data_IF_188843236469
#
_entry.id   IF_188843236469
#
_cell.length_a   1.000
_cell.length_b   1.000
_cell.length_c   1.000
_cell.angle_alpha   90.00
_cell.angle_beta   90.00
_cell.angle_gamma   90.00
#
_symmetry.space_group_name_H-M   'P 1'
#
loop_
_entity.id
_entity.type
_entity.pdbx_description
1 polymer ?
#
# COMPACT_ATOMS: atom_id res chain seq x y z
N UNK A 1 -19.71 -20.25 9.72
CA UNK A 1 -20.01 -19.00 9.09
C UNK A 1 -21.29 -18.28 8.65
N UNK A 2 -22.65 -19.07 8.67
CA UNK A 2 -23.68 -18.37 8.54
C UNK A 2 -24.36 -17.60 9.70
N UNK A 3 -23.86 -17.08 10.54
CA UNK A 3 -23.98 -15.99 11.93
C UNK A 3 -23.61 -14.59 11.11
N UNK A 4 -22.97 -14.53 10.38
CA UNK A 4 -22.62 -13.39 9.75
C UNK A 4 -23.16 -12.88 8.32
N UNK A 5 -23.50 -13.68 7.41
CA UNK A 5 -23.92 -13.83 6.45
C UNK A 5 -25.64 -13.22 6.59
N UNK A 6 -26.19 -13.73 7.85
CA UNK A 6 -27.50 -13.34 7.75
C UNK A 6 -27.67 -11.50 8.29
N UNK A 7 -26.50 -10.82 9.12
CA UNK A 7 -27.15 -9.81 9.20
C UNK A 7 -26.80 -8.66 8.29
N UNK A 8 -25.55 -9.14 7.23
CA UNK A 8 -25.31 -8.67 6.11
C UNK A 8 -26.30 -8.81 4.50
N UNK A 9 -27.01 -9.55 4.69
CA UNK A 9 -27.97 -9.50 3.99
C UNK A 9 -29.23 -8.76 4.45
N UNK A 10 -29.59 -8.55 5.30
CA UNK A 10 -30.28 -7.76 6.53
C UNK A 10 -30.06 -6.48 5.54
N UNK A 11 -29.05 -6.14 6.23
CA UNK A 11 -28.42 -4.55 5.74
C UNK A 11 -28.42 -4.40 4.23
N UNK A 12 -28.03 -4.72 3.53
CA UNK A 12 -28.43 -4.85 1.89
C UNK A 12 -29.43 -4.45 1.49
N UNK A 13 -30.31 -5.10 2.32
CA UNK A 13 -32.10 -5.05 1.88
C UNK A 13 -32.50 -3.92 2.38
N UNK A 14 -32.47 -3.23 3.76
CA UNK A 14 -32.49 -2.17 4.62
C UNK A 14 -32.33 -0.89 3.60
N UNK A 15 -30.76 -0.78 3.08
CA UNK A 15 -29.95 -0.09 2.12
C UNK A 15 -30.71 0.31 0.60
N UNK A 16 -31.06 -0.84 0.09
CA UNK A 16 -32.27 -0.91 -1.23
C UNK A 16 -33.30 0.02 -1.18
N UNK A 17 -33.91 -0.38 -0.31
CA UNK A 17 -35.48 0.51 -0.09
C UNK A 17 -35.43 2.31 -0.11
N UNK A 18 -34.14 2.41 0.19
CA UNK A 18 -33.78 4.32 0.53
C UNK A 18 -33.75 4.70 -0.49
N UNK A 19 -33.30 3.81 -1.55
CA UNK A 19 -32.88 4.80 -3.07
C UNK A 19 -33.99 4.89 -3.87
N UNK A 20 -35.25 4.33 -3.74
CA UNK A 20 -36.57 4.48 -4.24
C UNK A 20 -36.72 5.69 -4.14
N UNK A 21 -36.68 6.72 -2.74
CA UNK A 21 -37.22 8.00 -2.52
C UNK A 21 -36.57 9.03 -3.15
N UNK A 22 -35.50 9.13 -3.92
CA UNK A 22 -34.94 10.38 -4.35
C UNK A 22 -34.88 10.73 -6.22
N UNK A 23 -35.69 9.36 -6.81
CA UNK A 23 -35.98 9.68 -8.24
C UNK A 23 -37.65 10.06 -8.39
N UNK A 24 -38.49 10.50 -7.33
CA UNK A 24 -39.42 11.59 -7.49
C UNK A 24 -39.24 12.99 -7.45
N UNK A 25 -38.85 13.00 -8.68
CA UNK A 25 -39.38 14.55 -9.30
C UNK A 25 -40.60 14.77 -9.48
N UNK A 26 -41.69 15.18 -8.26
CA UNK A 26 -43.40 15.40 -8.05
C UNK A 26 -42.77 17.02 -8.15
N UNK A 27 -43.31 17.36 -9.18
CA UNK A 27 -43.65 18.58 -9.56
C UNK A 27 -45.20 19.05 -9.15
N UNK A 28 -44.85 19.42 -7.84
CA UNK A 28 -46.54 20.19 -7.57
C UNK A 28 -47.04 20.82 -8.47
N UNK A 29 -48.45 20.76 -8.45
CA UNK A 29 -49.49 21.36 -9.12
C UNK A 29 -49.48 23.20 -8.96
N UNK A 30 -49.09 24.14 -9.34
CA UNK A 30 -48.93 25.66 -8.84
C UNK A 30 -50.47 25.49 -9.68
N UNK A 31 -50.91 26.72 -8.61
CA UNK A 31 -52.09 27.25 -8.74
C UNK A 31 -51.88 27.99 -10.29
N UNK A 32 -53.30 28.47 -10.96
CA UNK A 32 -53.76 29.05 -11.84
C UNK A 32 -53.86 30.76 -10.86
N UNK A 33 -52.81 31.40 -10.86
CA UNK A 33 -53.25 33.05 -10.66
C UNK A 33 -53.26 33.55 -11.84
N UNK A 34 -54.26 34.49 -12.14
CA UNK A 34 -54.05 35.64 -13.28
C UNK A 34 -53.16 36.73 -12.86
N UNK A 35 -52.02 36.38 -13.58
CA UNK A 35 -51.18 37.73 -13.61
C UNK A 35 -50.68 38.00 -15.68
N UNK A 36 -50.96 39.46 -16.13
CA UNK A 36 -50.95 39.64 -17.50
C UNK A 36 -49.77 39.99 -17.81
N UNK A 37 -48.86 39.45 -19.20
CA UNK A 37 -48.19 40.40 -19.67
C UNK A 37 -46.78 39.69 -19.29
N UNK A 38 -45.93 39.26 -20.46
CA UNK A 38 -44.57 39.48 -20.97
C UNK A 38 -44.56 38.98 -22.04
N UNK A 39 -44.16 39.61 -23.37
CA UNK A 39 -43.28 39.60 -24.48
C UNK A 39 -42.27 39.45 -24.17
N UNK A 40 -41.47 38.30 -24.88
CA UNK A 40 -40.13 38.04 -24.97
C UNK A 40 -38.98 37.47 -24.24
N UNK A 41 -39.24 36.05 -24.66
CA UNK A 41 -38.06 35.56 -24.70
C UNK A 41 -37.88 33.81 -25.52
N UNK A 42 -38.04 33.54 -26.82
CA UNK A 42 -37.84 32.76 -27.45
C UNK A 42 -36.23 32.27 -27.54
N UNK A 43 -35.48 31.98 -26.61
CA UNK A 43 -34.11 31.00 -26.39
C UNK A 43 -33.79 30.65 -25.40
N UNK A 44 -33.09 29.76 -25.52
CA UNK A 44 -32.55 28.81 -24.34
C UNK A 44 -33.39 27.92 -23.52
N UNK A 45 -34.00 26.97 -24.17
CA UNK A 45 -34.51 25.78 -23.64
C UNK A 45 -33.54 24.79 -23.60
N UNK A 46 -32.02 24.83 -23.89
CA UNK A 46 -31.34 23.28 -23.83
C UNK A 46 -30.56 23.65 -23.15
N UNK A 47 -30.24 24.64 -21.96
CA UNK A 47 -29.02 24.49 -21.34
C UNK A 47 -29.47 24.22 -19.83
N UNK A 48 -30.87 24.14 -19.57
CA UNK A 48 -31.10 23.60 -17.98
C UNK A 48 -31.19 22.09 -18.15
N UNK A 49 -31.72 21.47 -19.12
CA UNK A 49 -31.42 19.98 -18.88
C UNK A 49 -30.35 19.32 -19.27
N UNK A 50 -28.96 20.24 -20.05
CA UNK A 50 -27.62 19.82 -20.33
C UNK A 50 -27.05 19.94 -18.60
N UNK A 51 -27.69 21.38 -17.80
CA UNK A 51 -26.98 21.42 -16.99
C UNK A 51 -27.30 20.46 -15.60
N UNK A 52 -28.70 20.12 -15.48
CA UNK A 52 -28.95 19.13 -14.97
C UNK A 52 -28.48 17.61 -14.96
N UNK A 53 -28.11 17.16 -16.03
CA UNK A 53 -27.01 15.74 -16.01
C UNK A 53 -25.85 16.49 -15.63
N UNK A 54 -24.96 17.42 -15.97
CA UNK A 54 -23.78 17.45 -15.78
C UNK A 54 -23.67 18.01 -14.27
N UNK A 55 -24.78 18.68 -13.52
CA UNK A 55 -24.88 18.74 -12.37
C UNK A 55 -24.98 17.15 -11.37
N UNK A 56 -25.86 16.00 -11.72
CA UNK A 56 -25.73 15.04 -11.36
C UNK A 56 -24.18 13.79 -11.25
N UNK A 57 -23.70 14.04 -12.62
CA UNK A 57 -22.65 13.77 -12.94
C UNK A 57 -21.23 13.74 -12.09
N UNK A 58 -21.28 15.57 -11.62
CA UNK A 58 -20.54 15.84 -11.11
C UNK A 58 -20.55 15.07 -9.68
N UNK A 59 -21.75 15.06 -8.94
CA UNK A 59 -22.11 15.05 -7.22
C UNK A 59 -21.80 13.24 -7.69
N UNK A 60 -22.41 12.52 -8.57
CA UNK A 60 -22.01 10.55 -8.71
C UNK A 60 -20.20 10.82 -8.83
N UNK A 61 -19.78 11.69 -9.55
CA UNK A 61 -17.87 11.62 -9.59
C UNK A 61 -17.52 11.96 -7.99
N UNK A 62 -18.13 12.84 -6.83
CA UNK A 62 -17.30 13.14 -6.10
C UNK A 62 -18.00 11.69 -5.14
N UNK A 63 -19.23 11.10 -5.12
CA UNK A 63 -19.54 10.36 -4.19
C UNK A 63 -18.19 9.30 -4.20
N UNK A 64 -18.49 8.92 -5.71
CA UNK A 64 -17.47 7.66 -5.82
C UNK A 64 -16.29 8.09 -5.57
N UNK A 65 -16.12 9.43 -5.69
CA UNK A 65 -14.11 9.38 -5.30
C UNK A 65 -14.07 9.23 -4.18
N UNK A 66 -15.25 9.65 -2.98
CA UNK A 66 -15.16 9.59 -1.44
C UNK A 66 -14.88 8.04 -1.11
N UNK A 67 -16.08 7.38 -2.01
CA UNK A 67 -16.39 5.73 -1.38
C UNK A 67 -14.69 5.58 -1.77
N UNK A 68 -14.33 5.61 -2.87
CA UNK A 68 -12.92 4.72 -3.01
C UNK A 68 -11.61 4.96 -2.61
N UNK A 69 -11.37 6.75 -1.98
CA UNK A 69 -10.68 6.76 -1.05
C UNK A 69 -10.88 6.16 0.47
N UNK A 70 -12.07 6.01 1.07
CA UNK A 70 -12.66 5.08 1.81
C UNK A 70 -12.06 3.59 1.60
N UNK A 71 -12.51 3.14 0.62
CA UNK A 71 -12.05 1.88 0.14
C UNK A 71 -10.30 1.57 0.24
N UNK A 72 -9.68 2.46 0.19
CA UNK A 72 -8.21 2.35 0.17
C UNK A 72 -8.10 2.19 1.40
N UNK A 73 -7.89 1.36 2.05
CA UNK A 73 -6.94 1.42 2.94
C UNK A 73 -5.26 1.08 2.77
N UNK A 74 -4.18 1.61 3.33
CA UNK A 74 -2.94 1.88 3.30
C UNK A 74 -2.64 0.56 3.66
N UNK A 75 -1.97 -0.56 2.33
CA UNK A 75 -1.30 -1.80 3.42
C UNK A 75 -0.29 -1.27 3.78
N UNK A 76 -0.05 -2.31 5.40
CA UNK A 76 1.11 -2.52 5.80
C UNK A 76 2.49 -2.34 4.71
N UNK A 77 2.78 -1.45 4.77
CA UNK A 77 4.60 -1.85 3.73
C UNK A 77 5.21 -3.16 5.65
N UNK A 78 5.19 -4.35 4.48
CA UNK A 78 5.98 -5.83 5.55
C UNK A 78 7.19 -4.97 5.81
N UNK A 79 7.78 -4.94 7.27
CA UNK A 79 9.48 -4.77 7.82
C UNK A 79 10.68 -5.10 6.85
N UNK A 80 11.39 -4.54 6.83
CA UNK A 80 12.58 -4.85 5.82
C UNK A 80 13.15 -5.50 6.92
N UNK A 81 13.41 -6.90 6.34
CA UNK A 81 14.39 -8.02 6.93
C UNK A 81 15.86 -7.38 6.60
N UNK A 82 16.54 -7.05 7.76
CA UNK A 82 17.73 -7.05 7.28
C UNK A 82 19.04 -8.14 8.49
N UNK A 83 19.12 -8.94 7.54
CA UNK A 83 20.33 -9.96 8.21
C UNK A 83 21.59 -9.53 8.29
N UNK A 84 22.13 -9.62 9.46
CA UNK A 84 23.07 -9.44 10.12
C UNK A 84 24.22 -10.59 10.33
N UNK A 85 25.08 -10.82 9.53
CA UNK A 85 26.34 -12.25 9.22
C UNK A 85 27.22 -11.67 10.32
N UNK A 86 27.04 -12.87 11.36
CA UNK A 86 27.89 -12.85 12.77
C UNK A 86 29.22 -12.10 11.72
N UNK A 87 30.12 -12.06 13.08
CA UNK A 87 31.86 -11.76 12.52
C UNK A 87 31.89 -13.02 13.15
N UNK A 88 32.48 -13.83 12.20
CA UNK A 88 33.41 -15.07 12.10
C UNK A 88 34.79 -14.76 13.03
N UNK A 89 34.54 -14.63 14.12
CA UNK A 89 36.24 -15.10 14.95
C UNK A 89 37.26 -16.20 14.82
N UNK A 90 37.77 -15.54 14.30
CA UNK A 90 39.14 -16.63 14.29
C UNK A 90 40.11 -16.51 15.39
N UNK A 91 40.28 -17.45 15.35
CA UNK A 91 41.20 -17.62 16.92
C UNK A 91 42.77 -17.23 16.37
N UNK A 92 43.13 -16.88 17.12
CA UNK A 92 44.64 -16.62 17.25
C UNK A 92 45.13 -18.43 17.70
N UNK A 93 46.23 -18.15 16.80
CA UNK A 93 46.80 -19.47 16.60
C UNK A 93 47.73 -20.02 18.46
N UNK A 94 48.07 -20.87 18.58
CA UNK A 94 48.61 -20.96 19.95
C UNK A 94 49.86 -20.87 19.66
N UNK A 95 50.75 -20.31 20.66
CA UNK A 95 52.07 -20.20 20.59
C UNK A 95 52.47 -21.27 19.68
N UNK A 96 53.47 -20.52 19.06
CA UNK A 96 54.22 -22.31 17.96
C UNK A 96 55.20 -22.26 18.64
N UNK A 97 55.68 -23.68 18.81
CA UNK A 97 57.22 -24.25 19.33
C UNK A 97 58.43 -24.07 18.58
N UNK A 98 58.92 -24.03 18.89
CA UNK A 98 60.86 -23.75 18.79
C UNK A 98 61.20 -24.88 17.14
N UNK A 99 61.40 -23.79 16.68
CA UNK A 99 61.67 -24.17 15.16
C UNK A 99 60.43 -24.51 14.42
N UNK A 100 58.89 -23.46 14.61
CA UNK A 100 57.89 -23.50 14.07
C UNK A 100 57.17 -22.57 13.40
N UNK A 101 56.70 -22.64 12.06
CA UNK A 101 55.74 -21.13 12.16
C UNK A 101 54.36 -21.65 11.62
N UNK A 102 53.25 -20.44 12.12
CA UNK A 102 52.06 -20.92 11.35
C UNK A 102 52.27 -20.40 10.08
N UNK A 103 51.60 -21.02 9.20
CA UNK A 103 51.19 -20.43 7.59
C UNK A 103 49.85 -20.65 7.47
N UNK A 104 49.53 -19.35 6.84
CA UNK A 104 48.28 -19.66 5.69
C UNK A 104 48.24 -20.43 4.67
N UNK A 105 47.56 -20.81 4.21
CA UNK A 105 47.49 -21.69 2.91
C UNK A 105 46.06 -20.40 1.99
N UNK A 106 45.90 -20.26 2.53
CA UNK A 106 44.40 -19.08 1.58
C UNK A 106 45.51 -17.71 1.66
N UNK A 107 46.23 -17.01 2.68
CA UNK A 107 46.81 -15.54 2.42
C UNK A 107 48.28 -16.11 1.95
N UNK A 108 48.97 -17.20 1.64
CA UNK A 108 49.86 -17.48 1.46
C UNK A 108 51.46 -16.86 2.48
N UNK A 109 50.70 -16.09 3.87
CA UNK A 109 51.30 -15.48 4.25
C UNK A 109 51.55 -16.07 5.64
N UNK A 110 52.91 -15.73 6.50
CA UNK A 110 53.13 -16.15 7.84
C UNK A 110 52.49 -15.43 8.71
N UNK A 111 51.90 -16.32 9.66
CA UNK A 111 51.87 -15.44 11.40
C UNK A 111 53.14 -14.54 11.87
N UNK A 112 52.68 -13.30 11.89
CA UNK A 112 51.43 -12.36 12.49
C UNK A 112 50.95 -11.69 11.25
N UNK A 113 51.90 -11.75 10.25
CA UNK A 113 51.39 -10.94 8.77
C UNK A 113 50.16 -11.15 8.09
N UNK A 114 49.63 -12.23 8.50
CA UNK A 114 48.10 -12.62 8.07
C UNK A 114 47.34 -12.55 9.84
N UNK A 115 46.01 -12.19 10.17
CA UNK A 115 46.00 -12.62 11.21
C UNK A 115 44.62 -12.61 11.09
N UNK A 116 44.25 -13.57 10.18
CA UNK A 116 43.23 -14.62 9.72
C UNK A 116 43.34 -15.58 8.67
N UNK A 117 43.10 -16.61 8.62
CA UNK A 117 43.08 -17.97 8.32
C UNK A 117 41.77 -18.41 8.49
N UNK A 118 41.01 -18.71 6.73
CA UNK A 118 39.81 -19.72 6.96
C UNK A 118 39.74 -20.78 7.31
N UNK A 119 41.02 -21.76 6.74
CA UNK A 119 41.07 -22.58 6.88
C UNK A 119 42.01 -23.37 8.27
N UNK A 120 42.37 -22.68 9.40
CA UNK A 120 43.34 -22.30 10.26
C UNK A 120 44.62 -22.56 9.85
N UNK A 121 44.96 -22.77 10.74
CA UNK A 121 47.15 -22.35 10.56
C UNK A 121 47.35 -23.79 10.39
N UNK A 122 48.16 -23.27 9.65
CA UNK A 122 49.33 -24.82 9.21
C UNK A 122 50.66 -24.59 9.81
N UNK A 123 51.15 -25.58 10.91
CA UNK A 123 52.40 -25.53 11.40
C UNK A 123 53.38 -26.18 10.13
N UNK A 124 54.75 -25.20 10.08
CA UNK A 124 55.44 -25.17 8.93
C UNK A 124 56.85 -25.34 9.63
N UNK A 125 57.40 -26.61 9.63
CA UNK A 125 59.07 -26.23 9.72
C UNK A 125 59.94 -25.55 9.04
N UNK A 126 60.97 -25.23 9.19
CA UNK A 126 61.86 -24.06 8.36
C UNK A 126 62.66 -25.28 7.66
N UNK A 127 62.78 -24.80 6.39
CA UNK A 127 63.84 -26.13 5.87
C UNK A 127 64.94 -26.29 6.42
N UNK A 128 66.01 -27.34 6.55
CA UNK A 128 66.88 -28.09 7.49
C UNK A 128 67.94 -27.66 6.21
#
# INVERSE_FOLDING_TARGET
>A
MNKVLRPLILGVLIASVSSLALAEGRHGPRHPGNSHGNYGNHGKHGSHRAAEWLGALVVLGLAGAAINAAASQPEPAAPSVSYVSPPISYAAPPPAPVNASYFCASARQFYPYTAYCPEGWQLVLPAR
#
